data_IF_533171253169
#
_entry.id   IF_533171253169
#
_cell.length_a   1.000
_cell.length_b   1.000
_cell.length_c   1.000
_cell.angle_alpha   90.00
_cell.angle_beta   90.00
_cell.angle_gamma   90.00
#
_symmetry.space_group_name_H-M   'P 1'
#
loop_
_entity.id
_entity.type
_entity.pdbx_description
1 polymer ?
#
# COMPACT_ATOMS: atom_id res chain seq x y z
N UNK A 1 -13.08 -1.09 -2.62
CA UNK A 1 -13.13 -1.52 -1.51
C UNK A 1 -13.37 -0.42 -0.42
N UNK A 2 -14.74 -1.54 0.12
CA UNK A 2 -15.02 0.09 1.18
C UNK A 2 -15.11 -0.42 2.71
N UNK A 3 -14.05 -1.28 2.97
CA UNK A 3 -13.55 -1.65 4.24
C UNK A 3 -14.99 -2.59 4.91
N UNK A 4 -16.12 -2.89 4.78
CA UNK A 4 -17.00 -2.98 5.14
C UNK A 4 -16.96 -4.74 5.83
N UNK A 5 -15.77 -5.71 5.52
CA UNK A 5 -15.45 -6.90 6.15
C UNK A 5 -16.50 -8.09 5.85
N UNK A 6 -17.04 -8.06 4.69
CA UNK A 6 -17.97 -8.69 4.07
C UNK A 6 -16.74 -9.57 3.55
N UNK A 7 -16.17 -9.56 2.72
CA UNK A 7 -14.56 -9.96 2.15
C UNK A 7 -13.96 -11.16 3.19
N UNK A 8 -13.79 -10.73 4.38
CA UNK A 8 -13.66 -11.67 5.23
C UNK A 8 -14.57 -12.64 5.80
N UNK A 9 -16.03 -12.31 6.15
CA UNK A 9 -17.11 -12.98 6.29
C UNK A 9 -16.65 -14.27 4.95
N UNK A 10 -16.82 -14.12 3.86
CA UNK A 10 -17.04 -14.72 2.53
C UNK A 10 -15.89 -15.41 1.92
N UNK A 11 -14.67 -15.57 2.46
CA UNK A 11 -13.27 -15.82 2.82
C UNK A 11 -13.23 -17.17 2.73
N UNK A 12 -13.22 -18.26 1.19
CA UNK A 12 -13.00 -19.79 1.36
C UNK A 12 -12.04 -19.88 1.53
N UNK A 13 -10.66 -18.84 2.41
CA UNK A 13 -9.96 -19.30 3.21
C UNK A 13 -10.15 -19.11 4.52
N UNK A 14 -9.51 -20.34 5.71
CA UNK A 14 -9.75 -20.25 6.77
C UNK A 14 -9.16 -19.00 7.36
N UNK A 15 -8.11 -18.35 7.05
CA UNK A 15 -7.53 -17.36 7.56
C UNK A 15 -7.07 -16.31 6.59
N UNK A 16 -7.09 -14.67 7.50
CA UNK A 16 -7.08 -13.76 6.91
C UNK A 16 -7.99 -12.60 6.27
N UNK A 17 -7.90 -11.58 6.31
CA UNK A 17 -8.92 -10.24 6.30
C UNK A 17 -8.86 -10.29 4.92
N UNK A 18 -8.48 -10.51 3.25
CA UNK A 18 -8.05 -10.38 2.16
C UNK A 18 -8.16 -8.50 1.95
N UNK A 19 -9.16 -7.40 2.23
CA UNK A 19 -9.06 -6.31 2.55
C UNK A 19 -8.05 -5.54 4.01
N UNK A 20 -7.54 -6.17 4.92
CA UNK A 20 -6.81 -5.60 5.77
C UNK A 20 -5.68 -6.13 6.24
N UNK A 21 -5.49 -7.38 5.59
CA UNK A 21 -3.96 -7.82 6.30
C UNK A 21 -3.10 -8.25 4.60
N UNK A 22 -3.43 -7.11 3.77
CA UNK A 22 -2.60 -6.79 2.65
C UNK A 22 -2.48 -5.24 2.27
N UNK A 23 -1.70 -4.76 1.87
CA UNK A 23 -0.64 -3.42 1.43
C UNK A 23 -1.59 -2.48 0.70
N UNK A 24 -2.35 -1.41 0.71
CA UNK A 24 -3.23 -1.23 -0.04
C UNK A 24 -2.64 -0.18 -1.33
N UNK A 25 -2.79 0.06 -2.41
CA UNK A 25 -2.05 1.10 -3.29
C UNK A 25 -3.39 2.07 -3.01
N UNK A 26 -3.05 3.09 -2.66
CA UNK A 26 -4.10 4.78 -2.72
C UNK A 26 -4.16 5.41 -3.78
N UNK A 27 -5.24 6.18 -3.97
CA UNK A 27 -4.70 6.96 -5.76
C UNK A 27 -5.00 8.60 -4.95
N UNK A 28 -5.12 8.72 -3.86
CA UNK A 28 -5.65 10.52 -3.42
C UNK A 28 -4.99 10.27 -1.81
N UNK A 29 -4.13 11.15 -1.28
CA UNK A 29 -4.39 11.18 -0.06
C UNK A 29 -5.22 11.23 0.69
N UNK A 30 -6.95 11.76 0.19
CA UNK A 30 -7.93 11.40 1.10
C UNK A 30 -8.51 10.03 0.90
N UNK A 31 -8.34 9.21 0.28
CA UNK A 31 -8.33 7.37 0.20
C UNK A 31 -7.56 7.39 1.33
N UNK A 32 -6.49 7.47 1.67
CA UNK A 32 -5.27 6.99 2.12
C UNK A 32 -5.70 7.98 3.84
N UNK A 33 -6.32 8.90 4.16
CA UNK A 33 -6.53 9.27 5.39
C UNK A 33 -8.07 8.91 5.67
N UNK A 34 -8.94 8.53 5.22
CA UNK A 34 -10.35 8.11 5.16
C UNK A 34 -10.36 6.37 5.53
N UNK A 35 -9.05 5.59 5.50
CA UNK A 35 -8.78 4.75 5.81
C UNK A 35 -7.58 3.81 6.40
N UNK A 36 -7.87 3.38 7.07
CA UNK A 36 -6.85 2.49 8.22
C UNK A 36 -5.98 1.84 7.92
N UNK A 37 -5.78 1.15 7.10
CA UNK A 37 -4.88 0.18 6.41
C UNK A 37 -3.66 0.60 5.78
N UNK A 38 -2.60 -0.04 6.18
CA UNK A 38 -1.61 -0.50 5.62
C UNK A 38 -1.46 -0.39 3.55
N UNK A 39 -0.29 0.58 3.44
CA UNK A 39 -0.16 0.39 2.01
C UNK A 39 0.59 2.30 1.87
N UNK A 40 0.23 2.39 0.59
CA UNK A 40 1.49 3.25 -0.45
C UNK A 40 0.32 4.17 -0.91
N UNK A 41 1.05 5.05 -1.61
CA UNK A 41 0.32 6.12 -2.21
C UNK A 41 1.56 7.08 -3.29
N UNK A 42 1.79 6.76 -4.54
CA UNK A 42 2.76 7.74 -5.37
C UNK A 42 2.23 9.05 -5.02
N UNK A 43 3.56 9.86 -4.68
CA UNK A 43 3.60 11.66 -4.41
C UNK A 43 4.23 11.58 -6.23
N UNK A 44 5.16 11.11 -6.75
CA UNK A 44 5.50 11.56 -7.86
C UNK A 44 6.16 10.08 -8.46
N UNK A 45 6.99 10.39 -9.62
CA UNK A 45 7.43 8.88 -10.29
C UNK A 45 8.36 8.01 -9.51
N UNK A 46 9.12 8.28 -8.24
CA UNK A 46 9.84 8.02 -7.18
C UNK A 46 9.64 7.74 -6.15
N UNK A 47 8.70 8.96 -5.44
CA UNK A 47 8.69 9.26 -4.11
C UNK A 47 6.75 8.39 -3.87
N UNK A 48 6.83 7.82 -2.50
CA UNK A 48 5.75 7.05 -2.26
C UNK A 48 5.66 7.59 -1.06
N UNK A 49 4.68 7.90 -0.64
CA UNK A 49 3.51 8.14 0.87
C UNK A 49 3.62 6.67 1.65
N UNK A 50 4.45 6.30 2.36
CA UNK A 50 4.04 4.85 2.85
C UNK A 50 3.55 4.72 4.12
N UNK A 51 2.79 3.41 4.39
CA UNK A 51 2.40 3.85 5.89
C UNK A 51 1.98 2.49 6.19
N UNK A 52 2.90 2.15 6.94
CA UNK A 52 3.42 0.31 7.90
C UNK A 52 3.95 1.20 9.51
N UNK A 53 2.97 -0.01 10.27
CA UNK A 53 3.53 -0.57 11.51
C UNK A 53 3.36 0.64 11.85
N UNK A 54 1.64 1.28 11.95
CA UNK A 54 1.43 2.38 12.29
C UNK A 54 2.22 3.94 12.30
N UNK A 55 3.19 3.59 11.38
CA UNK A 55 4.07 4.94 10.62
C UNK A 55 3.60 5.32 9.38
N UNK A 56 3.70 6.59 9.19
CA UNK A 56 3.70 7.32 7.75
C UNK A 56 5.01 8.16 7.32
N UNK A 57 5.63 7.82 6.17
CA UNK A 57 6.88 8.62 6.03
C UNK A 57 7.03 7.99 4.03
N UNK A 58 7.43 9.58 3.60
CA UNK A 58 7.44 9.68 2.27
C UNK A 58 9.15 8.90 1.97
N UNK A 59 9.01 8.45 0.95
CA UNK A 59 10.48 7.91 0.81
C UNK A 59 11.05 7.44 -0.58
N UNK A 60 11.83 7.73 -1.57
CA UNK A 60 12.22 6.83 -2.56
C UNK A 60 12.20 5.84 -2.83
N UNK A 61 11.96 4.78 -3.45
CA UNK A 61 11.97 3.48 -3.41
C UNK A 61 13.29 2.56 -3.72
N UNK A 62 14.40 3.59 -4.40
CA UNK A 62 16.01 3.33 -5.08
C UNK A 62 16.78 3.99 -3.85
N UNK A 63 16.45 4.61 -2.57
CA UNK A 63 17.40 4.70 -1.75
C UNK A 63 17.55 3.46 -1.10
N UNK A 64 18.76 3.47 -0.33
CA UNK A 64 19.50 2.00 0.21
C UNK A 64 18.71 1.80 1.78
N UNK A 65 18.62 3.34 2.39
CA UNK A 65 17.60 3.06 3.53
C UNK A 65 16.56 3.71 4.30
N UNK A 66 15.51 3.32 3.61
CA UNK A 66 13.83 4.29 3.03
C UNK A 66 13.36 3.63 4.71
N UNK A 67 13.88 2.63 5.40
CA UNK A 67 13.47 2.75 6.71
C UNK A 67 12.11 2.15 6.56
N UNK A 68 11.90 1.01 5.75
CA UNK A 68 10.66 -0.02 5.40
C UNK A 68 11.22 -1.52 5.53
N UNK A 69 10.10 -2.12 6.23
CA UNK A 69 10.46 -3.76 5.84
C UNK A 69 10.90 -3.55 3.88
N UNK A 70 11.92 -4.57 4.08
CA UNK A 70 12.48 -5.07 2.56
C UNK A 70 11.39 -5.35 1.48
N UNK A 71 10.05 -6.11 2.22
CA UNK A 71 9.24 -6.75 1.70
C UNK A 71 8.20 -5.72 0.58
N UNK A 72 8.25 -4.32 1.83
CA UNK A 72 7.28 -3.70 1.32
C UNK A 72 8.29 -2.85 0.35
N UNK A 73 9.11 -2.37 0.86
CA UNK A 73 10.29 -1.75 -0.75
C UNK A 73 10.21 -2.65 -1.53
N UNK A 74 10.27 -3.88 -2.28
CA UNK A 74 10.00 -4.38 -2.97
C UNK A 74 9.08 -4.59 -3.63
N UNK A 75 7.67 -4.72 -3.04
CA UNK A 75 6.61 -4.52 -3.40
C UNK A 75 6.41 -3.63 -4.20
N UNK A 76 6.15 -1.99 -3.62
CA UNK A 76 6.01 -0.78 -4.06
C UNK A 76 7.02 -0.30 -5.49
N UNK A 77 8.42 -1.03 -5.74
CA UNK A 77 9.16 -1.13 -6.37
C UNK A 77 8.58 -2.31 -7.85
N UNK A 78 8.01 -3.22 -7.19
CA UNK A 78 7.80 -3.60 -8.12
C UNK A 78 6.43 -2.96 -8.97
N UNK A 79 5.19 -2.21 -8.27
CA UNK A 79 4.39 -1.51 -8.69
C UNK A 79 4.63 -0.42 -9.60
N UNK A 80 6.04 0.23 -9.27
CA UNK A 80 6.56 1.16 -10.00
C UNK A 80 6.87 0.77 -11.19
N UNK A 81 7.88 -0.48 -11.43
CA UNK A 81 8.61 -0.70 -12.47
C UNK A 81 7.79 -1.44 -13.08
N UNK A 82 7.06 -2.63 -12.95
CA UNK A 82 6.30 -3.60 -13.77
C UNK A 82 4.79 -3.26 -14.36
N UNK A 83 3.90 -2.32 -12.99
CA UNK A 83 2.54 -2.62 -12.62
C UNK A 83 2.17 -1.01 -13.06
N UNK A 84 2.86 0.19 -13.26
CA UNK A 84 2.73 1.16 -13.85
C UNK A 84 1.02 2.05 -13.89
N UNK A 85 0.46 1.32 -14.40
CA UNK A 85 -0.59 0.98 -14.98
C UNK A 85 -1.74 1.44 -13.93
N UNK A 86 -1.35 0.65 -12.49
CA UNK A 86 -2.16 0.65 -11.41
C UNK A 86 -1.92 1.83 -11.06
N UNK A 87 -0.74 2.71 -11.03
CA UNK A 87 -0.79 4.14 -10.62
C UNK A 87 -1.36 4.89 -11.03
N UNK A 88 -2.49 6.15 -10.06
CA UNK A 88 -3.04 6.87 -10.87
C UNK A 88 -2.06 8.30 -11.59
N UNK A 89 -2.76 8.89 -12.64
CA UNK A 89 -2.15 9.39 -13.57
C UNK A 89 -2.02 11.11 -13.32
#
# INVERSE_FOLDING_TARGET
CNECGNCAVFCPYQEGRPYKDKLTLFWSEEDMENSENEGFLAVDEDHFKVRVAGTVRTVSVDAVNTGLPEAVRLTIRAVRDNYSYLLKK
#
